data_IF_345266127277
#
_entry.id   IF_345266127277
#
_cell.length_a   1.000
_cell.length_b   1.000
_cell.length_c   1.000
_cell.angle_alpha   90.00
_cell.angle_beta   90.00
_cell.angle_gamma   90.00
#
_symmetry.space_group_name_H-M   'P 1'
#
loop_
_entity.id
_entity.type
_entity.pdbx_description
1 polymer ?
#
# COMPACT_ATOMS: atom_id res chain seq x y z
N UNK A 1 -11.28 -14.86 17.76
CA UNK A 1 -11.20 -13.95 17.15
C UNK A 1 -10.52 -13.62 16.90
N UNK A 2 -10.25 -13.34 15.26
CA UNK A 2 -9.27 -12.19 14.95
C UNK A 2 -9.80 -11.28 14.11
N UNK A 3 -8.34 -9.80 14.19
CA UNK A 3 -8.59 -8.73 13.36
C UNK A 3 -7.29 -8.59 12.91
N UNK A 4 -7.36 -8.00 11.39
CA UNK A 4 -6.55 -7.66 10.93
C UNK A 4 -6.75 -5.69 10.36
N UNK A 5 -5.81 -5.52 10.21
CA UNK A 5 -5.09 -4.29 10.00
C UNK A 5 -4.35 -3.87 8.55
N UNK A 6 -4.81 -3.16 7.84
CA UNK A 6 -4.22 -2.85 6.57
C UNK A 6 -3.85 -1.21 6.67
N UNK A 7 -2.67 -0.66 6.44
CA UNK A 7 -2.13 0.77 6.34
C UNK A 7 -0.74 0.88 5.73
N UNK A 8 -0.13 1.83 5.79
CA UNK A 8 -0.60 3.37 6.41
C UNK A 8 -2.04 3.89 5.71
N UNK A 9 -3.03 4.61 6.62
CA UNK A 9 -4.33 4.89 5.79
C UNK A 9 -3.69 6.35 5.81
N UNK A 10 -3.93 6.94 7.30
CA UNK A 10 -3.78 8.15 7.15
C UNK A 10 -2.38 8.97 6.26
N UNK A 11 -1.21 8.25 6.44
CA UNK A 11 -0.09 9.09 6.23
C UNK A 11 0.09 8.60 4.53
N UNK A 12 -0.80 7.96 4.10
CA UNK A 12 -0.89 6.88 2.64
C UNK A 12 -1.89 8.59 1.88
N UNK A 13 -3.18 8.34 2.66
CA UNK A 13 -4.00 9.79 2.24
C UNK A 13 -3.56 10.57 2.19
N UNK A 14 -2.49 11.49 3.18
CA UNK A 14 -2.40 12.75 3.57
C UNK A 14 -1.20 13.40 2.18
N UNK A 15 -0.44 12.38 2.23
CA UNK A 15 0.63 12.86 0.92
C UNK A 15 -0.01 12.78 -0.75
N UNK A 16 -1.31 12.88 -1.16
CA UNK A 16 -2.41 13.37 -2.20
C UNK A 16 -1.99 14.57 -2.72
N UNK A 17 -1.60 14.99 -3.65
CA UNK A 17 -1.39 16.63 -4.13
C UNK A 17 -2.24 17.30 -5.09
N UNK A 18 -3.12 15.66 -5.69
CA UNK A 18 -4.05 15.89 -6.62
C UNK A 18 -5.30 15.00 -6.14
N UNK A 19 -6.71 15.48 -6.43
CA UNK A 19 -7.78 15.09 -6.74
C UNK A 19 -7.94 13.36 -6.99
N UNK A 20 -7.65 13.28 -8.24
CA UNK A 20 -7.17 12.00 -8.37
C UNK A 20 -6.12 10.93 -7.74
N UNK A 21 -5.07 11.30 -7.27
CA UNK A 21 -3.82 10.89 -6.31
C UNK A 21 -4.93 10.40 -4.95
N UNK A 22 -5.55 11.37 -4.61
CA UNK A 22 -6.34 11.11 -3.22
C UNK A 22 -7.36 9.57 -3.34
N UNK A 23 -8.15 10.25 -4.51
CA UNK A 23 -9.18 9.58 -4.85
C UNK A 23 -8.46 7.91 -4.88
N UNK A 24 -7.82 7.64 -6.03
CA UNK A 24 -6.92 6.51 -6.28
C UNK A 24 -6.62 5.78 -5.02
N UNK A 25 -5.77 7.12 -3.78
CA UNK A 25 -5.09 6.27 -2.45
C UNK A 25 -6.51 5.72 -1.58
N UNK A 26 -7.59 6.30 -1.75
CA UNK A 26 -9.02 5.33 -0.81
C UNK A 26 -9.06 4.04 -1.52
N UNK A 27 -9.65 4.39 -3.15
CA UNK A 27 -9.66 2.85 -3.57
C UNK A 27 -8.87 1.92 -3.46
N UNK A 28 -7.50 1.76 -3.60
CA UNK A 28 -6.57 1.32 -3.64
C UNK A 28 -6.60 0.99 -1.63
N UNK A 29 -6.68 1.35 -0.60
CA UNK A 29 -6.77 0.79 0.11
C UNK A 29 -7.81 -0.15 0.71
N UNK A 30 -9.54 0.09 -0.09
CA UNK A 30 -10.82 -1.07 0.15
C UNK A 30 -10.40 -1.80 -0.50
N UNK A 31 -9.93 -1.74 -1.86
CA UNK A 31 -9.47 -2.87 -2.61
C UNK A 31 -8.33 -4.14 -1.99
N UNK A 32 -7.45 -3.67 -1.22
CA UNK A 32 -6.02 -4.32 -0.30
C UNK A 32 -7.30 -4.98 0.39
N UNK A 33 -8.36 -4.54 1.28
CA UNK A 33 -8.47 -4.83 2.27
C UNK A 33 -9.99 -5.57 1.80
N UNK A 34 -10.29 -5.20 0.55
CA UNK A 34 -11.25 -6.43 -0.01
C UNK A 34 -10.64 -7.89 -0.32
N UNK A 35 -9.29 -7.74 -0.81
CA UNK A 35 -8.55 -9.03 -1.25
C UNK A 35 -7.93 -9.95 0.21
N UNK A 36 -7.84 -8.69 1.10
CA UNK A 36 -8.10 -9.58 2.70
C UNK A 36 -9.26 -10.38 3.43
N UNK A 37 -10.26 -9.66 2.37
CA UNK A 37 -11.67 -10.46 3.15
C UNK A 37 -11.91 -11.50 2.58
N UNK A 38 -11.68 -11.45 1.08
CA UNK A 38 -11.76 -12.47 0.15
C UNK A 38 -11.18 -13.80 0.42
N UNK A 39 -9.60 -13.65 0.98
CA UNK A 39 -9.16 -14.98 1.50
C UNK A 39 -9.76 -15.04 2.79
N UNK A 40 -10.07 -14.32 3.80
CA UNK A 40 -10.84 -14.85 4.98
C UNK A 40 -12.17 -15.52 4.40
N UNK A 41 -12.91 -15.16 3.37
CA UNK A 41 -14.09 -15.98 2.85
C UNK A 41 -13.61 -17.12 2.64
N UNK A 42 -12.60 -17.16 1.58
CA UNK A 42 -12.12 -18.64 0.98
C UNK A 42 -11.76 -19.63 1.94
N UNK A 43 -11.41 -19.39 3.20
CA UNK A 43 -10.98 -20.49 4.47
C UNK A 43 -12.26 -20.49 5.32
N UNK A 44 -12.90 -19.80 5.84
CA UNK A 44 -13.78 -19.50 6.98
C UNK A 44 -15.17 -19.42 6.27
N UNK A 45 -15.43 -19.47 5.30
CA UNK A 45 -16.72 -18.82 4.77
C UNK A 45 -17.35 -17.60 5.27
N UNK A 46 -18.48 -17.09 4.80
CA UNK A 46 -18.80 -15.44 4.55
C UNK A 46 -19.26 -15.31 5.66
N UNK A 47 -19.71 -15.91 6.79
CA UNK A 47 -20.12 -16.14 7.72
C UNK A 47 -19.59 -15.69 9.30
N UNK A 48 -18.25 -15.80 8.78
CA UNK A 48 -16.56 -15.39 9.63
C UNK A 48 -16.90 -14.03 10.10
N UNK A 49 -16.76 -13.41 8.94
CA UNK A 49 -16.79 -11.90 8.72
C UNK A 49 -17.62 -11.19 10.10
N UNK A 50 -17.36 -10.65 11.00
CA UNK A 50 -18.04 -9.60 11.69
C UNK A 50 -18.10 -8.52 11.14
N UNK A 51 -17.12 -8.09 10.95
CA UNK A 51 -16.64 -6.42 10.02
C UNK A 51 -15.64 -6.36 9.31
N UNK A 52 -15.99 -6.09 8.30
CA UNK A 52 -16.99 -5.31 7.41
C UNK A 52 -18.32 -7.03 7.24
N UNK A 53 -19.43 -6.70 7.45
CA UNK A 53 -20.35 -7.71 6.95
C UNK A 53 -20.57 -8.11 5.56
N UNK A 54 -20.27 -8.85 4.90
CA UNK A 54 -20.20 -9.42 3.80
C UNK A 54 -21.07 -10.41 3.35
N UNK A 55 -21.87 -9.68 1.80
CA UNK A 55 -23.04 -10.29 1.30
C UNK A 55 -23.31 -10.34 -0.10
N UNK A 56 -23.18 -10.85 -0.88
CA UNK A 56 -22.56 -11.23 -2.56
C UNK A 56 -23.69 -10.16 -3.09
N UNK A 57 -24.24 -9.55 -2.49
CA UNK A 57 -25.44 -8.11 -2.95
C UNK A 57 -24.50 -7.29 -3.40
N UNK A 58 -23.84 -6.86 -2.38
CA UNK A 58 -23.14 -5.14 -2.35
C UNK A 58 -21.37 -5.28 -2.98
N UNK A 59 -21.53 -4.48 -4.09
CA UNK A 59 -19.61 -4.66 -3.65
C UNK A 59 -19.16 -4.10 -2.30
N UNK A 60 -18.36 -4.66 -2.07
CA UNK A 60 -17.57 -4.23 -0.75
C UNK A 60 -16.65 -2.99 -0.41
N UNK A 61 -17.48 -2.37 -0.06
CA UNK A 61 -16.42 -1.23 0.73
C UNK A 61 -15.77 -1.38 1.63
N UNK A 62 -14.80 -2.18 1.82
CA UNK A 62 -13.89 -3.04 2.76
C UNK A 62 -13.07 -1.85 3.55
N UNK A 63 -13.49 -1.33 5.12
CA UNK A 63 -12.47 -0.54 5.72
C UNK A 63 -11.18 -1.25 5.69
N UNK A 64 -10.43 -0.58 6.41
CA UNK A 64 -9.10 -0.83 6.63
C UNK A 64 -8.41 -2.14 7.47
N UNK A 65 -9.81 -2.28 8.53
CA UNK A 65 -10.26 -2.92 10.02
C UNK A 65 -11.34 -4.39 9.35
N UNK A 66 -10.31 -5.45 9.56
CA UNK A 66 -11.35 -6.73 9.53
C UNK A 66 -11.36 -7.24 10.72
N UNK A 67 -12.46 -7.91 10.95
CA UNK A 67 -12.78 -8.84 12.49
C UNK A 67 -13.55 -9.92 11.82
N UNK A 68 -12.69 -10.92 12.09
CA UNK A 68 -13.45 -12.51 11.45
C UNK A 68 -13.33 -13.64 12.63
N UNK A 69 -14.20 -14.75 12.37
CA UNK A 69 -14.24 -15.76 13.31
C UNK A 69 -13.27 -16.51 13.03
N UNK A 70 -12.26 -16.74 12.99
CA UNK A 70 -11.39 -17.62 12.62
C UNK A 70 -11.20 -19.49 13.63
N UNK A 71 -11.44 -20.43 13.35
CA UNK A 71 -11.66 -21.65 13.73
C UNK A 71 -10.29 -22.35 13.20
N UNK A 72 -8.99 -22.43 14.08
CA UNK A 72 -8.06 -23.43 14.20
C UNK A 72 -7.58 -23.79 15.09
N UNK A 73 -6.90 -24.90 14.57
CA UNK A 73 -6.13 -26.18 15.95
C UNK A 73 -5.15 -25.58 16.30
N UNK A 74 -5.12 -23.86 17.03
CA UNK A 74 -3.68 -23.29 17.95
C UNK A 74 -2.88 -22.22 17.25
N UNK A 75 -2.37 -21.85 17.52
CA UNK A 75 -1.89 -20.75 17.18
C UNK A 75 -0.43 -20.52 15.90
N UNK A 76 -0.25 -21.78 15.72
CA UNK A 76 0.44 -21.78 13.95
C UNK A 76 -0.46 -22.02 13.17
N UNK A 77 -1.65 -22.31 13.37
CA UNK A 77 -2.63 -22.64 12.20
C UNK A 77 -3.40 -20.86 12.00
N UNK A 78 -3.36 -20.30 13.10
CA UNK A 78 -3.91 -18.86 12.19
C UNK A 78 -2.51 -18.30 11.75
N UNK A 79 -0.94 -18.26 12.89
CA UNK A 79 -0.04 -17.62 12.32
C UNK A 79 0.14 -17.96 10.23
N UNK A 80 -0.23 -19.03 10.33
CA UNK A 80 0.11 -19.52 8.52
C UNK A 80 -1.36 -18.54 7.58
N UNK A 81 -2.32 -18.90 8.15
CA UNK A 81 -4.00 -18.32 8.06
C UNK A 81 -3.28 -16.74 7.50
N UNK A 82 -2.44 -16.20 8.77
CA UNK A 82 -2.44 -15.06 8.48
C UNK A 82 -1.39 -14.44 7.23
N UNK A 83 -0.66 -15.02 7.44
CA UNK A 83 0.71 -14.94 6.23
C UNK A 83 0.00 -15.15 5.16
N UNK A 84 -0.98 -16.18 4.88
CA UNK A 84 -1.51 -16.51 3.40
C UNK A 84 -2.32 -15.19 3.16
N UNK A 85 -3.31 -14.57 3.96
CA UNK A 85 -4.13 -13.30 3.51
C UNK A 85 -3.27 -12.19 3.58
N UNK A 86 -2.01 -12.11 4.42
CA UNK A 86 -1.15 -10.60 3.98
C UNK A 86 -0.17 -11.13 2.84
N UNK A 87 -0.16 -12.32 2.37
CA UNK A 87 0.33 -12.62 0.90
C UNK A 87 -0.71 -12.26 -0.56
N UNK A 88 -1.98 -12.46 -0.20
CA UNK A 88 -3.09 -12.13 -1.15
C UNK A 88 -3.01 -10.75 -1.19
N UNK A 89 -3.17 -10.09 -0.29
CA UNK A 89 -2.98 -8.72 -0.03
C UNK A 89 -2.00 -8.01 -0.69
N UNK A 90 -0.69 -8.41 -0.46
CA UNK A 90 0.43 -8.33 -1.26
C UNK A 90 0.63 -8.72 -3.08
N UNK A 91 0.21 -9.63 -3.11
CA UNK A 91 -0.32 -9.75 -4.72
C UNK A 91 -0.97 -8.76 -5.26
N UNK A 92 -2.33 -8.33 -4.71
CA UNK A 92 -2.45 -7.49 -4.88
C UNK A 92 -2.42 -6.32 -5.20
N UNK A 93 -1.75 -5.99 -4.11
CA UNK A 93 -1.01 -4.64 -4.64
C UNK A 93 0.19 -4.56 -5.66
N UNK A 94 0.55 -6.13 -5.53
CA UNK A 94 1.83 -5.98 -6.66
C UNK A 94 1.13 -5.56 -8.09
N UNK A 95 0.08 -6.67 -8.54
CA UNK A 95 -0.63 -6.64 -9.49
C UNK A 95 -1.10 -5.31 -9.85
N UNK A 96 -1.90 -4.52 -8.77
CA UNK A 96 -2.22 -3.00 -9.39
C UNK A 96 -1.12 -2.22 -9.38
N UNK A 97 0.42 -2.02 -8.69
CA UNK A 97 1.62 -1.71 -8.80
C UNK A 97 1.70 -1.62 -10.49
N UNK A 98 1.73 -3.18 -10.48
CA UNK A 98 2.40 -3.60 -11.80
C UNK A 98 1.80 -2.69 -13.23
N UNK A 99 0.41 -2.59 -13.10
CA UNK A 99 -0.88 -2.36 -13.81
C UNK A 99 -0.23 -0.67 -14.09
N UNK A 100 -0.57 -0.31 -13.04
CA UNK A 100 0.14 1.56 -12.88
C UNK A 100 1.44 1.78 -12.93
N UNK A 101 2.46 1.23 -13.41
CA UNK A 101 3.49 1.15 -13.97
C UNK A 101 3.52 0.92 -15.72
N UNK A 102 2.70 0.01 -15.92
CA UNK A 102 2.79 -0.03 -17.42
C UNK A 102 2.60 1.63 -18.04
N UNK A 103 1.15 2.12 -17.30
CA UNK A 103 1.45 3.42 -18.02
C UNK A 103 2.16 4.55 -17.79
N UNK A 104 3.05 4.49 -17.31
CA UNK A 104 4.21 5.06 -17.30
C UNK A 104 5.09 5.33 -18.48
N UNK A 105 5.14 6.10 -19.55
CA UNK A 105 5.55 6.25 -20.71
C UNK A 105 7.26 6.60 -20.61
N UNK A 106 7.43 7.45 -19.66
CA UNK A 106 8.96 7.37 -19.29
C UNK A 106 10.03 6.41 -18.87
N UNK A 107 10.98 6.54 -18.83
CA UNK A 107 12.05 5.49 -17.99
C UNK A 107 12.53 5.92 -16.63
N UNK A 108 12.50 4.99 -15.45
CA UNK A 108 12.63 5.27 -14.40
C UNK A 108 13.21 4.19 -13.41
N UNK A 109 13.17 4.30 -12.41
CA UNK A 109 14.39 3.46 -11.79
C UNK A 109 13.28 2.76 -10.84
N UNK A 110 12.97 1.09 -12.34
CA UNK A 110 11.39 0.54 -11.52
C UNK A 110 11.81 -0.32 -10.42
N UNK A 111 12.96 -1.52 -10.67
CA UNK A 111 12.78 -1.87 -9.39
C UNK A 111 12.95 -1.32 -8.06
N UNK A 112 14.13 -0.40 -7.62
CA UNK A 112 13.36 1.06 -6.68
C UNK A 112 11.78 1.28 -6.54
N UNK A 113 11.46 1.62 -7.49
CA UNK A 113 9.66 1.61 -7.21
C UNK A 113 9.32 0.76 -6.86
N UNK A 114 8.96 -0.47 -7.34
CA UNK A 114 8.57 -2.08 -6.77
C UNK A 114 9.12 -1.69 -5.34
N UNK A 115 10.35 -1.90 -4.85
CA UNK A 115 10.78 -2.21 -3.28
C UNK A 115 10.09 -0.79 -2.26
N UNK A 116 9.99 0.38 -3.19
CA UNK A 116 9.06 1.48 -2.31
C UNK A 116 7.63 0.94 -1.96
N UNK A 117 6.88 0.69 -2.93
CA UNK A 117 5.67 0.25 -2.97
C UNK A 117 5.18 -0.49 -2.22
N UNK A 118 6.13 -1.87 -1.98
CA UNK A 118 6.29 -3.10 -0.96
C UNK A 118 6.40 -2.83 0.16
N UNK A 119 7.20 -1.67 0.43
CA UNK A 119 7.88 -1.26 1.65
C UNK A 119 6.50 -0.14 2.38
N UNK A 120 6.02 0.18 1.87
CA UNK A 120 4.82 0.81 1.57
C UNK A 120 3.44 0.61 2.86
N UNK A 121 3.21 -0.74 2.33
CA UNK A 121 2.25 -1.56 2.93
C UNK A 121 2.66 -2.16 4.43
N UNK A 122 1.64 -1.54 5.64
CA UNK A 122 1.43 -1.62 6.75
C UNK A 122 0.49 -2.64 7.15
N UNK A 123 0.63 -4.04 7.54
CA UNK A 123 0.21 -5.08 7.64
C UNK A 123 -0.20 -5.84 9.30
N UNK A 124 -1.17 -5.67 10.13
CA UNK A 124 -0.88 -6.23 11.57
C UNK A 124 -2.00 -7.27 11.55
N UNK A 125 -1.90 -7.61 12.57
CA UNK A 125 -3.39 -8.99 13.01
C UNK A 125 -2.73 -9.07 14.09
N UNK A 126 -4.17 -9.65 14.99
CA UNK A 126 -4.62 -10.28 16.49
C UNK A 126 -5.77 -11.32 16.67
N UNK A 127 -4.82 -11.71 17.72
CA UNK A 127 -5.79 -13.12 17.46
C UNK A 127 -6.11 -13.34 18.93
N UNK A 128 -8.01 -13.21 19.54
CA UNK A 128 -7.95 -13.62 20.88
C UNK A 128 -8.42 -15.04 20.43
N UNK A 129 -8.56 -15.98 21.27
CA UNK A 129 -9.32 -17.18 21.96
C UNK A 129 -10.73 -16.52 22.62
N UNK A 130 -11.42 -17.19 22.26
CA UNK A 130 -13.32 -16.56 23.10
C UNK A 130 -14.15 -18.05 22.58
N UNK A 131 -15.09 -18.07 23.55
CA UNK A 131 -16.26 -19.06 23.80
C UNK A 131 -17.40 -18.00 23.43
N UNK A 132 -18.36 -19.02 23.43
CA UNK A 132 -19.68 -18.17 23.55
C UNK A 132 -20.24 -17.87 24.90
N UNK A 133 -20.36 -16.35 24.66
CA UNK A 133 -20.92 -15.93 26.38
C UNK A 133 -19.88 -14.99 26.87
N UNK A 134 -19.03 -14.66 25.91
CA UNK A 134 -17.73 -14.08 27.00
C UNK A 134 -16.94 -12.37 25.49
N UNK A 135 -18.29 -12.43 24.22
CA UNK A 135 -17.87 -11.85 22.83
C UNK A 135 -17.06 -10.19 23.42
N UNK A 136 -17.70 -9.65 24.64
CA UNK A 136 -17.94 -8.09 24.65
C UNK A 136 -16.24 -8.18 25.28
N UNK A 137 -15.93 -9.27 26.35
CA UNK A 137 -14.35 -9.28 27.07
C UNK A 137 -13.82 -9.65 25.92
N UNK A 138 -13.58 -10.35 24.83
CA UNK A 138 -12.77 -11.02 23.70
C UNK A 138 -12.50 -9.89 22.86
N UNK A 139 -13.91 -9.15 22.60
CA UNK A 139 -13.72 -7.94 21.37
C UNK A 139 -12.73 -6.44 22.28
N UNK A 140 -13.12 -6.32 23.46
CA UNK A 140 -12.36 -5.46 24.00
C UNK A 140 -10.43 -5.44 24.44
N UNK A 141 -10.17 -6.93 24.67
CA UNK A 141 -9.28 -8.26 24.52
C UNK A 141 -8.32 -7.36 23.24
N UNK A 142 -9.23 -7.97 22.38
CA UNK A 142 -8.28 -7.95 20.68
C UNK A 142 -8.46 -6.42 20.21
N UNK A 143 -9.08 -5.54 20.35
CA UNK A 143 -8.26 -4.27 20.56
C UNK A 143 -7.22 -3.88 21.24
N UNK A 144 -7.51 -4.38 22.36
CA UNK A 144 -5.83 -3.59 23.42
C UNK A 144 -5.12 -3.99 22.84
N UNK A 145 -5.02 -5.61 22.59
CA UNK A 145 -4.03 -6.58 21.97
C UNK A 145 -3.49 -5.43 20.30
N UNK A 146 -4.66 -5.49 19.55
CA UNK A 146 -4.23 -4.95 18.26
C UNK A 146 -3.64 -3.27 18.73
N UNK A 147 -3.86 -2.25 19.81
CA UNK A 147 -3.37 -1.00 19.70
C UNK A 147 -2.16 -1.34 20.04
N UNK A 148 -1.49 -2.18 20.93
CA UNK A 148 -0.37 -2.58 21.37
C UNK A 148 0.26 -3.23 20.21
N UNK A 149 -0.16 -3.92 19.10
CA UNK A 149 1.02 -4.29 17.66
C UNK A 149 1.01 -3.08 16.94
N UNK A 150 0.26 -2.09 17.09
CA UNK A 150 0.50 -1.52 16.09
C UNK A 150 1.53 -0.05 16.86
N UNK A 151 1.53 -0.10 18.10
CA UNK A 151 2.43 0.43 19.01
C UNK A 151 3.61 0.29 19.14
N UNK A 152 4.20 -1.03 18.85
CA UNK A 152 5.16 -1.60 18.61
C UNK A 152 5.33 -1.95 16.90
N UNK A 153 5.74 -1.01 16.56
CA UNK A 153 5.68 -0.82 14.74
C UNK A 153 6.83 -1.35 14.71
N UNK A 154 7.49 -2.09 13.35
CA UNK A 154 8.60 -2.65 13.56
C UNK A 154 9.35 -1.37 12.59
N UNK A 155 10.30 -0.89 13.00
CA UNK A 155 11.11 -0.05 12.15
C UNK A 155 12.24 -0.51 11.82
N UNK A 156 12.46 -0.87 10.40
CA UNK A 156 13.01 -1.40 9.48
C UNK A 156 14.02 -0.17 9.00
N UNK A 157 15.25 0.10 9.03
CA UNK A 157 16.03 0.66 8.41
C UNK A 157 16.11 0.48 7.17
N UNK A 158 15.50 1.51 6.01
CA UNK A 158 15.91 1.25 4.42
C UNK A 158 17.19 0.80 4.41
N UNK A 159 17.53 -0.17 3.46
CA UNK A 159 19.48 -0.15 3.35
C UNK A 159 19.59 0.22 1.81
N UNK A 160 20.88 0.67 2.33
CA UNK A 160 21.49 1.73 0.94
C UNK A 160 21.46 0.77 -0.16
N UNK A 161 21.48 1.05 -1.54
CA UNK A 161 21.50 0.19 -2.69
C UNK A 161 23.17 -0.12 -2.82
N UNK A 162 22.83 -1.52 -3.41
CA UNK A 162 24.40 -1.63 -3.43
C UNK A 162 24.64 -3.06 -1.88
N UNK A 163 24.24 -2.44 -0.86
CA UNK A 163 24.51 -3.18 0.50
C UNK A 163 23.99 -4.94 -0.03
N UNK A 164 23.17 -5.58 -0.71
CA UNK A 164 22.65 -6.81 -0.76
C UNK A 164 21.65 -7.28 0.12
N UNK A 165 20.90 -6.12 0.45
CA UNK A 165 19.96 -6.35 1.48
C UNK A 165 18.52 -6.30 0.66
N UNK A 166 17.23 -7.05 0.73
CA UNK A 166 16.04 -6.76 -0.05
C UNK A 166 15.12 -5.46 0.18
N UNK A 167 15.56 -4.46 1.12
CA UNK A 167 14.96 -3.20 1.15
C UNK A 167 16.00 -2.42 0.92
N UNK A 168 16.85 -2.55 0.11
CA UNK A 168 18.13 -1.52 -0.65
C UNK A 168 17.63 -0.54 -1.60
N UNK A 169 16.94 0.40 -1.64
CA UNK A 169 16.26 1.60 -1.80
C UNK A 169 16.58 2.77 -1.64
N UNK A 170 17.74 2.72 -0.40
CA UNK A 170 18.02 4.40 -0.30
C UNK A 170 19.27 4.56 -1.23
N UNK A 171 19.56 6.28 -1.51
CA UNK A 171 20.40 6.48 -2.66
C UNK A 171 20.45 7.98 -2.40
N UNK A 172 21.64 8.50 -2.72
CA UNK A 172 21.77 10.21 -3.04
C UNK A 172 21.28 10.74 -3.47
N UNK A 173 19.85 10.59 -3.75
CA UNK A 173 18.89 11.81 -4.51
C UNK A 173 17.84 12.09 -4.14
N UNK A 174 17.14 13.07 -5.34
CA UNK A 174 16.71 14.10 -4.28
C UNK A 174 15.42 13.55 -3.44
N UNK A 175 14.61 13.57 -2.87
CA UNK A 175 13.13 13.19 -2.01
C UNK A 175 11.82 13.36 -3.20
N UNK A 176 10.84 12.41 -2.50
CA UNK A 176 9.98 12.93 -3.30
C UNK A 176 9.01 13.88 -2.79
N UNK A 177 8.55 15.22 -4.27
CA UNK A 177 7.54 16.07 -3.54
C UNK A 177 6.10 15.55 -2.45
N UNK A 178 5.91 14.55 -2.73
CA UNK A 178 4.30 13.98 -2.13
C UNK A 178 4.87 13.80 -0.68
N UNK A 179 5.51 13.03 0.01
CA UNK A 179 5.83 12.17 1.33
C UNK A 179 7.27 12.96 1.51
N UNK A 180 8.12 13.68 0.78
CA UNK A 180 9.21 14.25 1.14
C UNK A 180 10.22 13.25 2.22
N UNK A 181 9.86 11.97 1.94
CA UNK A 181 10.43 10.73 3.15
C UNK A 181 11.02 9.46 1.92
N UNK A 182 10.87 9.22 0.72
CA UNK A 182 11.47 7.71 -0.57
C UNK A 182 12.04 8.85 -1.30
N UNK A 183 12.82 8.38 -2.05
CA UNK A 183 14.15 8.72 -2.56
C UNK A 183 13.15 8.66 -4.22
N UNK A 184 13.48 10.03 -4.87
CA UNK A 184 12.76 10.05 -6.19
C UNK A 184 13.35 8.78 -7.33
N UNK A 185 12.28 8.74 -7.93
CA UNK A 185 12.61 7.22 -9.01
C UNK A 185 12.74 7.62 -10.93
N UNK A 186 12.22 9.46 -10.50
CA UNK A 186 12.73 9.52 -12.35
C UNK A 186 14.09 10.23 -12.55
N UNK A 187 14.51 9.92 -13.20
CA UNK A 187 16.14 10.39 -13.53
C UNK A 187 16.45 11.56 -13.44
N UNK A 188 17.01 12.20 -12.51
CA UNK A 188 17.59 13.26 -12.87
C UNK A 188 17.71 14.51 -13.81
N UNK A 189 18.36 13.95 -15.04
CA UNK A 189 18.79 14.16 -15.60
C UNK A 189 17.53 14.77 -16.53
N UNK A 190 16.03 14.37 -16.45
CA UNK A 190 14.95 15.06 -17.01
C UNK A 190 13.94 16.05 -16.83
N UNK A 191 14.84 16.48 -15.72
CA UNK A 191 14.29 17.82 -14.58
C UNK A 191 15.57 19.06 -15.46
N UNK A 192 14.38 19.96 -15.47
CA UNK A 192 15.60 21.34 -16.31
C UNK A 192 16.26 21.42 -15.14
N UNK A 193 17.47 21.99 -15.66
CA UNK A 193 18.63 22.41 -14.93
C UNK A 193 18.69 24.08 -14.81
N UNK A 194 19.74 24.39 -13.89
CA UNK A 194 19.75 25.94 -14.37
C UNK A 194 20.60 25.92 -15.28
N UNK A 195 21.23 25.20 -15.71
CA UNK A 195 22.29 25.68 -17.26
C UNK A 195 21.16 25.25 -18.44
N UNK A 196 20.02 25.11 -18.69
CA UNK A 196 19.59 24.89 -19.61
C UNK A 196 18.96 25.56 -20.57
N UNK A 197 19.48 25.62 -21.43
CA UNK A 197 18.64 27.05 -22.74
C UNK A 197 17.16 27.10 -22.20
N UNK A 198 16.48 27.76 -22.32
CA UNK A 198 14.98 28.12 -22.95
C UNK A 198 14.55 27.32 -23.47
N UNK A 199 15.23 26.59 -24.47
CA UNK A 199 13.94 25.86 -25.38
C UNK A 199 14.39 24.49 -24.83
N UNK A 200 15.35 23.83 -24.34
CA UNK A 200 15.90 22.78 -24.00
C UNK A 200 15.03 22.29 -22.24
N UNK A 201 14.87 24.07 -21.64
CA UNK A 201 14.15 23.56 -20.41
C UNK A 201 12.05 23.43 -20.69
N UNK A 202 11.59 24.15 -21.85
CA UNK A 202 10.67 23.94 -22.14
C UNK A 202 10.25 22.75 -23.01
N UNK A 203 11.65 21.68 -23.35
CA UNK A 203 11.10 20.69 -24.01
C UNK A 203 11.05 19.55 -23.06
N UNK A 204 12.17 19.74 -21.66
CA UNK A 204 12.09 18.93 -20.63
C UNK A 204 10.62 18.81 -19.84
N UNK A 205 9.96 20.05 -19.72
CA UNK A 205 9.03 20.37 -18.83
C UNK A 205 7.69 19.82 -19.13
N UNK A 206 7.87 19.70 -21.03
CA UNK A 206 6.58 19.29 -21.85
C UNK A 206 6.82 17.85 -21.59
N UNK A 207 8.11 17.11 -21.44
CA UNK A 207 8.39 15.80 -21.87
C UNK A 207 7.97 15.15 -20.08
N UNK A 208 8.34 16.04 -19.06
CA UNK A 208 7.73 15.55 -17.36
C UNK A 208 6.48 15.23 -17.78
N UNK A 209 5.46 16.36 -18.26
CA UNK A 209 4.08 15.54 -18.20
C UNK A 209 3.77 15.10 -19.00
N UNK A 210 4.73 15.15 -20.13
CA UNK A 210 3.90 14.02 -21.48
C UNK A 210 4.49 12.29 -20.89
N UNK A 211 5.25 12.18 -20.42
CA UNK A 211 5.74 10.80 -19.74
C UNK A 211 5.40 10.39 -19.01
N UNK A 212 5.48 11.25 -17.75
CA UNK A 212 5.38 11.17 -16.12
C UNK A 212 4.10 11.43 -15.20
N UNK A 213 3.38 12.91 -16.39
CA UNK A 213 2.39 13.29 -15.91
C UNK A 213 2.82 14.02 -14.62
N UNK A 214 3.93 14.79 -14.68
CA UNK A 214 4.68 15.50 -13.19
C UNK A 214 4.97 16.66 -13.99
N UNK A 215 5.26 17.77 -13.07
CA UNK A 215 5.56 19.15 -12.92
C UNK A 215 6.75 19.14 -13.03
N UNK A 216 7.43 20.58 -12.95
CA UNK A 216 8.96 20.58 -13.05
C UNK A 216 9.97 20.40 -11.68
N UNK A 217 9.05 20.89 -10.84
CA UNK A 217 9.32 20.57 -9.35
C UNK A 217 8.92 19.31 -8.47
N UNK A 218 7.96 18.47 -9.42
CA UNK A 218 7.10 17.34 -9.01
C UNK A 218 8.46 16.24 -9.09
N UNK A 219 9.62 15.86 -8.06
CA UNK A 219 10.09 14.66 -8.30
C UNK A 219 8.91 13.65 -7.45
N UNK A 220 8.94 12.07 -8.04
CA UNK A 220 7.76 11.42 -7.20
C UNK A 220 9.06 10.23 -7.24
N UNK A 221 8.73 9.44 -6.31
CA UNK A 221 9.33 8.46 -5.81
C UNK A 221 8.12 7.00 -6.38
N UNK A 222 8.22 5.48 -6.38
CA UNK A 222 7.28 4.35 -6.69
C UNK A 222 6.13 4.77 -6.15
N UNK A 223 6.03 4.98 -5.16
CA UNK A 223 4.66 5.51 -4.26
C UNK A 223 3.75 6.36 -4.94
N UNK A 224 4.73 7.10 -5.04
CA UNK A 224 3.91 8.59 -6.16
C UNK A 224 3.69 8.15 -7.88
N UNK A 225 4.59 7.78 -8.02
CA UNK A 225 4.23 7.28 -9.79
C UNK A 225 2.66 6.12 -9.35
N UNK A 226 2.93 5.08 -8.50
CA UNK A 226 1.13 4.36 -8.49
C UNK A 226 0.49 5.49 -8.43
N UNK A 227 0.39 6.35 -7.43
CA UNK A 227 -1.00 6.99 -7.09
C UNK A 227 -1.04 7.90 -8.53
N UNK A 228 -0.39 8.20 -9.09
CA UNK A 228 -0.06 8.99 -10.71
C UNK A 228 -0.75 8.48 -11.68
N UNK A 229 -0.23 6.97 -11.52
CA UNK A 229 -0.81 6.65 -12.96
C UNK A 229 -1.59 5.27 -12.45
N UNK A 230 -1.94 4.95 -11.25
CA UNK A 230 -3.13 4.10 -11.00
C UNK A 230 -4.55 4.59 -11.19
N UNK A 231 -5.27 3.37 -11.58
CA UNK A 231 -6.89 3.23 -12.66
C UNK A 231 -7.53 2.58 -12.02
N UNK A 232 -8.40 2.82 -11.75
CA UNK A 232 -9.28 1.13 -11.35
C UNK A 232 -9.55 0.50 -12.38
N UNK A 233 -9.56 -0.87 -12.35
CA UNK A 233 -9.72 -1.48 -13.41
C UNK A 233 -10.97 -1.56 -14.30
N UNK A 234 -11.12 -1.58 -15.18
CA UNK A 234 -12.09 -1.16 -15.96
C UNK A 234 -12.22 0.68 -16.52
N UNK A 235 -11.51 1.19 -16.19
CA UNK A 235 -11.65 2.81 -16.54
C UNK A 235 -10.06 3.32 -17.57
N UNK A 236 -10.11 2.88 -18.77
CA UNK A 236 -9.40 3.23 -19.91
C UNK A 236 -9.71 4.82 -20.46
#
# INVERSE_FOLDING_TARGET
>A
MGEIHIGPVQDFIATARRTRDLWFGSWLLCELARSAVLEIKNHHGAESLIFPFFTEQYELDAPNKIVARVEAEGFEKIKSFCRDVEEAVKKRLREIRDEAFKNVRGEFERDIAKQQVEDMLEFYWAAVKFADGNYALARAKLEYVMAARKATRDFRQVARIGSGKENAWSSNVPKSALDGARESVIPEDRYPKSSDDHRTREEKIRDLFRLYRVREHERLCGVGLLKRHGNRSGEE
#
